data_IF_087612619147
#
_entry.id   IF_087612619147
#
_cell.length_a   1.000
_cell.length_b   1.000
_cell.length_c   1.000
_cell.angle_alpha   90.00
_cell.angle_beta   90.00
_cell.angle_gamma   90.00
#
_symmetry.space_group_name_H-M   'P 1'
#
loop_
_entity.id
_entity.type
_entity.pdbx_description
1 polymer ?
#
# COMPACT_ATOMS: atom_id res chain seq x y z
N UNK A 1 -10.06 -3.14 -30.32
CA UNK A 1 -9.33 -2.65 -29.22
C UNK A 1 -8.57 -4.33 -28.96
N UNK A 2 -7.65 -3.93 -28.27
CA UNK A 2 -7.00 -5.04 -27.00
C UNK A 2 -7.56 -5.87 -26.32
N UNK A 3 -8.47 -5.04 -25.60
CA UNK A 3 -9.60 -4.52 -24.58
C UNK A 3 -10.50 -5.76 -25.02
N UNK A 4 -11.29 -5.16 -26.39
CA UNK A 4 -12.47 -5.92 -26.89
C UNK A 4 -11.71 -7.96 -27.31
N UNK A 5 -11.01 -7.88 -27.71
CA UNK A 5 -10.28 -8.96 -27.83
C UNK A 5 -10.18 -10.11 -26.60
N UNK A 6 -9.71 -9.30 -25.37
CA UNK A 6 -9.44 -9.79 -24.35
C UNK A 6 -10.59 -10.32 -23.28
N UNK A 7 -12.11 -9.89 -23.72
CA UNK A 7 -13.47 -9.87 -23.59
C UNK A 7 -14.35 -11.04 -23.90
N UNK A 8 -13.20 -11.74 -24.95
CA UNK A 8 -13.87 -13.10 -25.57
C UNK A 8 -13.05 -14.19 -24.46
N UNK A 9 -12.40 -14.25 -23.41
CA UNK A 9 -11.84 -15.14 -22.77
C UNK A 9 -12.71 -15.26 -21.29
N UNK A 10 -12.66 -16.92 -21.48
CA UNK A 10 -13.74 -17.11 -20.12
C UNK A 10 -13.09 -16.74 -19.11
N UNK A 11 -11.94 -16.34 -19.10
CA UNK A 11 -10.95 -16.03 -17.38
C UNK A 11 -10.98 -14.50 -17.34
N UNK A 12 -11.16 -13.38 -18.09
CA UNK A 12 -11.12 -11.73 -18.56
C UNK A 12 -12.86 -11.84 -18.08
N UNK A 13 -12.87 -10.45 -17.48
CA UNK A 13 -14.25 -9.81 -17.26
C UNK A 13 -13.55 -8.22 -17.93
N UNK A 14 -13.62 -7.84 -18.42
CA UNK A 14 -13.52 -6.29 -18.88
C UNK A 14 -14.79 -5.50 -18.84
N UNK A 15 -14.59 -4.33 -18.00
CA UNK A 15 -15.58 -3.34 -17.42
C UNK A 15 -15.29 -2.18 -17.74
N UNK A 16 -16.27 -1.16 -18.94
CA UNK A 16 -15.87 0.06 -19.23
C UNK A 16 -16.69 0.52 -18.13
N UNK A 17 -16.07 1.94 -17.60
CA UNK A 17 -16.89 2.81 -16.77
C UNK A 17 -15.61 4.44 -16.64
N UNK A 18 -16.65 5.31 -16.06
CA UNK A 18 -15.87 6.15 -15.95
C UNK A 18 -14.55 6.52 -15.03
N UNK A 19 -13.78 7.49 -15.53
CA UNK A 19 -12.53 7.61 -14.98
C UNK A 19 -12.64 8.26 -13.48
N UNK A 20 -12.45 7.34 -12.33
CA UNK A 20 -12.66 7.26 -11.37
C UNK A 20 -11.20 8.02 -10.22
N UNK A 21 -10.14 8.04 -11.44
CA UNK A 21 -9.11 7.64 -10.52
C UNK A 21 -8.61 6.49 -9.94
N UNK A 22 -7.42 5.96 -10.33
CA UNK A 22 -6.83 4.97 -9.59
C UNK A 22 -7.74 4.50 -8.68
N UNK A 23 -7.26 5.04 -7.17
CA UNK A 23 -8.03 4.49 -6.44
C UNK A 23 -9.13 3.81 -6.03
N UNK A 24 -10.03 4.39 -6.64
CA UNK A 24 -11.27 4.57 -6.78
C UNK A 24 -11.58 3.18 -7.93
N UNK A 25 -10.95 3.46 -8.87
CA UNK A 25 -11.09 2.17 -9.84
C UNK A 25 -10.34 0.97 -9.32
N UNK A 26 -9.66 0.97 -8.58
CA UNK A 26 -9.13 -0.20 -7.89
C UNK A 26 -10.05 -1.16 -6.82
N UNK A 27 -10.35 0.24 -5.88
CA UNK A 27 -11.88 -0.89 -5.24
C UNK A 27 -12.72 -0.86 -5.61
N UNK A 28 -13.34 -0.17 -7.10
CA UNK A 28 -14.24 -0.55 -7.91
C UNK A 28 -14.00 -1.87 -8.38
N UNK A 29 -13.24 -2.22 -8.85
CA UNK A 29 -12.82 -3.79 -9.34
C UNK A 29 -12.92 -4.24 -8.94
N UNK A 30 -11.85 -4.62 -7.22
CA UNK A 30 -12.55 -5.42 -6.36
C UNK A 30 -13.56 -5.98 -6.13
N UNK A 31 -14.42 -4.49 -6.22
CA UNK A 31 -16.14 -4.78 -5.62
C UNK A 31 -16.97 -5.79 -6.15
N UNK A 32 -16.61 -5.41 -8.06
CA UNK A 32 -17.09 -5.85 -9.04
C UNK A 32 -16.30 -7.77 -9.32
N UNK A 33 -15.46 -8.04 -8.80
CA UNK A 33 -14.93 -9.27 -8.75
C UNK A 33 -15.96 -10.11 -7.43
N UNK A 34 -16.10 -11.63 -8.60
CA UNK A 34 -16.42 -12.62 -7.25
C UNK A 34 -15.98 -12.87 -6.34
N UNK A 35 -16.74 -13.83 -5.20
CA UNK A 35 -16.25 -14.11 -4.52
C UNK A 35 -15.40 -14.79 -4.34
N UNK A 36 -14.08 -14.73 -4.08
CA UNK A 36 -13.13 -15.94 -4.10
C UNK A 36 -12.27 -15.55 -2.61
N UNK A 37 -11.44 -16.82 -2.87
CA UNK A 37 -10.57 -17.22 -1.16
C UNK A 37 -9.39 -16.30 -1.50
N UNK A 38 -8.97 -15.90 -2.41
CA UNK A 38 -8.02 -14.77 -2.61
C UNK A 38 -7.73 -13.91 -3.87
N UNK A 39 -7.16 -12.40 -3.45
CA UNK A 39 -7.34 -11.58 -4.66
C UNK A 39 -5.45 -11.40 -4.53
N UNK A 40 -5.50 -10.37 -5.61
CA UNK A 40 -4.34 -9.81 -6.29
C UNK A 40 -4.43 -8.44 -7.18
N UNK A 41 -4.05 -7.38 -6.54
CA UNK A 41 -3.82 -6.40 -7.42
C UNK A 41 -2.49 -6.54 -8.41
N UNK A 42 -3.34 -5.99 -9.57
CA UNK A 42 -2.22 -6.19 -10.94
C UNK A 42 -2.54 -4.45 -11.37
N UNK A 43 -0.87 -4.07 -11.74
CA UNK A 43 -0.90 -2.76 -12.86
C UNK A 43 -0.52 -3.29 -14.51
N UNK A 44 -1.23 -2.41 -15.14
CA UNK A 44 -1.41 -2.79 -16.89
C UNK A 44 0.23 -2.97 -17.32
N UNK A 45 1.09 -1.87 -16.37
CA UNK A 45 2.47 -1.82 -17.06
C UNK A 45 3.64 -2.97 -16.22
N UNK A 46 3.18 -3.74 -15.45
CA UNK A 46 4.23 -4.66 -14.67
C UNK A 46 3.88 -6.53 -15.35
N UNK A 47 4.86 -6.82 -14.61
CA UNK A 47 4.74 -8.51 -15.29
C UNK A 47 4.85 -9.51 -13.81
N UNK A 48 4.25 -10.26 -14.04
CA UNK A 48 4.20 -11.03 -13.25
C UNK A 48 4.74 -12.74 -13.69
N UNK A 49 5.85 -12.82 -13.18
CA UNK A 49 6.28 -14.32 -12.98
C UNK A 49 5.34 -15.52 -12.99
N UNK A 50 5.50 -16.62 -13.57
CA UNK A 50 4.20 -17.48 -13.51
C UNK A 50 3.76 -18.16 -12.05
N UNK A 51 5.22 -18.00 -11.04
CA UNK A 51 4.88 -18.59 -9.83
C UNK A 51 4.40 -17.90 -9.37
N UNK A 52 4.17 -16.30 -9.27
CA UNK A 52 3.54 -15.51 -8.19
C UNK A 52 2.37 -15.67 -7.61
N UNK A 53 1.11 -16.13 -8.26
CA UNK A 53 0.38 -16.18 -7.39
C UNK A 53 0.38 -17.57 -6.73
N UNK A 54 0.50 -18.47 -7.38
CA UNK A 54 1.35 -19.86 -6.85
C UNK A 54 1.89 -20.30 -5.24
N UNK A 55 3.09 -19.08 -5.28
CA UNK A 55 3.73 -19.17 -3.93
C UNK A 55 2.61 -18.03 -3.13
N UNK A 56 2.33 -16.89 -3.28
CA UNK A 56 1.26 -16.28 -2.55
C UNK A 56 0.27 -17.10 -1.62
N UNK A 57 -0.40 -18.29 -2.55
CA UNK A 57 -1.30 -18.75 -2.22
C UNK A 57 -0.90 -19.86 -1.30
N UNK A 58 0.25 -20.34 -1.77
CA UNK A 58 0.45 -21.68 -0.65
C UNK A 58 1.20 -20.98 0.79
N UNK A 59 1.67 -19.90 0.79
CA UNK A 59 2.15 -18.87 1.59
C UNK A 59 1.13 -18.57 2.79
N UNK A 60 0.10 -17.92 2.12
CA UNK A 60 -0.87 -17.51 2.43
C UNK A 60 -1.76 -18.47 3.39
N UNK A 61 -1.87 -19.98 2.93
CA UNK A 61 -2.62 -21.34 2.89
C UNK A 61 -2.04 -21.36 4.50
N UNK A 62 -0.87 -21.39 4.36
CA UNK A 62 0.34 -22.60 5.27
C UNK A 62 0.13 -21.38 6.50
N UNK A 63 -0.26 -20.34 6.55
CA UNK A 63 -0.54 -19.62 7.84
C UNK A 63 -1.95 -19.51 7.74
N UNK A 64 -2.73 -20.00 7.67
CA UNK A 64 -4.13 -20.17 7.79
C UNK A 64 -5.23 -19.15 6.95
N UNK A 65 -4.59 -18.33 6.01
CA UNK A 65 -5.63 -16.87 5.85
C UNK A 65 -6.94 -17.49 5.34
N UNK A 66 -6.92 -18.62 4.59
CA UNK A 66 -8.36 -18.50 4.17
C UNK A 66 -9.44 -18.45 4.53
N UNK A 67 -9.42 -19.37 5.79
CA UNK A 67 -11.14 -19.46 6.59
C UNK A 67 -10.43 -18.19 7.87
N UNK A 68 -9.29 -17.19 7.78
CA UNK A 68 -9.29 -16.10 8.69
C UNK A 68 -10.11 -15.22 8.64
N UNK A 69 -10.85 -14.57 9.91
CA UNK A 69 -11.36 -13.18 9.77
C UNK A 69 -10.58 -12.50 10.05
N UNK A 70 -9.08 -12.34 9.85
CA UNK A 70 -8.14 -11.48 9.64
C UNK A 70 -7.95 -11.22 8.69
N UNK A 71 -7.50 -9.78 8.33
CA UNK A 71 -6.89 -9.55 7.03
C UNK A 71 -5.51 -9.59 6.68
N UNK A 72 -5.00 -10.96 6.03
CA UNK A 72 -3.51 -11.49 5.58
C UNK A 72 -3.63 -10.78 4.16
N UNK A 73 -2.01 -10.49 4.22
CA UNK A 73 -1.72 -10.44 2.87
C UNK A 73 -0.13 -10.46 2.92
N UNK A 74 0.19 -10.91 1.34
CA UNK A 74 1.37 -11.53 1.16
C UNK A 74 1.47 -10.80 0.23
N UNK A 75 2.97 -10.07 0.35
CA UNK A 75 3.59 -9.36 -1.23
C UNK A 75 5.36 -10.29 -1.14
N UNK A 76 5.30 -10.16 -2.36
CA UNK A 76 6.50 -11.06 -2.91
C UNK A 76 7.47 -10.21 -3.40
N UNK A 77 8.85 -10.29 -3.51
CA UNK A 77 9.65 -9.15 -3.61
C UNK A 77 9.77 -9.02 -5.32
N UNK A 78 10.45 -7.64 -5.91
CA UNK A 78 10.51 -7.60 -7.49
C UNK A 78 11.75 -6.88 -8.04
N UNK A 79 11.70 -7.20 -9.46
CA UNK A 79 13.28 -6.40 -9.58
C UNK A 79 12.30 -5.23 -10.31
N UNK A 80 13.22 -4.24 -10.61
CA UNK A 80 13.02 -2.91 -11.89
C UNK A 80 13.94 -3.98 -13.20
N UNK A 81 12.92 -3.61 -14.04
CA UNK A 81 13.91 -4.13 -15.52
C UNK A 81 13.11 -2.60 -16.61
N UNK A 82 13.78 -2.91 -17.42
CA UNK A 82 13.19 -1.78 -18.80
C UNK A 82 12.18 -2.15 -19.52
N UNK A 83 12.37 -1.17 -20.62
CA UNK A 83 10.90 -1.89 -21.69
C UNK A 83 11.34 -3.00 -22.47
N UNK A 84 12.20 -3.61 -22.28
CA UNK A 84 12.08 -5.00 -22.84
C UNK A 84 12.45 -5.70 -22.18
N UNK A 85 11.97 -5.69 -20.85
CA UNK A 85 12.35 -6.47 -19.91
C UNK A 85 13.37 -7.36 -19.24
N UNK A 86 14.87 -6.16 -19.65
CA UNK A 86 15.84 -6.65 -18.74
C UNK A 86 16.21 -5.95 -17.54
N UNK A 87 16.87 -6.93 -16.87
CA UNK A 87 17.00 -6.32 -15.24
C UNK A 87 17.78 -5.03 -15.20
N UNK A 88 17.22 -4.17 -14.72
CA UNK A 88 17.78 -3.48 -13.82
C UNK A 88 18.90 -3.09 -12.77
N UNK A 89 17.70 -3.24 -11.55
CA UNK A 89 18.21 -3.30 -10.55
C UNK A 89 17.02 -4.26 -9.44
N UNK A 90 17.54 -4.60 -8.18
CA UNK A 90 16.43 -5.01 -7.37
C UNK A 90 15.85 -4.27 -6.50
N UNK A 91 14.61 -4.31 -6.03
CA UNK A 91 14.17 -3.85 -5.15
C UNK A 91 14.96 -3.50 -3.65
N UNK A 92 14.88 -2.36 -3.13
CA UNK A 92 15.54 -1.76 -1.94
C UNK A 92 15.10 -2.62 -0.46
N UNK A 93 16.33 -3.03 0.23
CA UNK A 93 15.77 -3.49 1.27
C UNK A 93 15.23 -2.86 2.54
N UNK A 94 14.02 -3.59 3.25
CA UNK A 94 13.17 -2.81 4.14
C UNK A 94 13.98 -2.68 5.79
N UNK A 95 15.22 -2.26 5.94
CA UNK A 95 16.45 -2.75 7.02
C UNK A 95 15.48 -2.55 8.84
N UNK A 96 14.08 -2.30 8.67
CA UNK A 96 13.68 -1.82 9.74
C UNK A 96 12.26 -2.94 9.99
N UNK A 97 12.36 -3.81 8.74
CA UNK A 97 10.97 -4.64 8.97
C UNK A 97 9.51 -3.64 8.68
N UNK A 98 8.56 -4.26 8.73
CA UNK A 98 7.27 -3.44 8.02
C UNK A 98 6.02 -3.62 9.42
N UNK A 99 6.31 -2.56 10.15
CA UNK A 99 5.64 -1.95 11.08
C UNK A 99 4.56 -1.30 10.81
N UNK A 100 3.55 -1.61 11.86
CA UNK A 100 2.38 -0.34 11.53
C UNK A 100 2.40 1.43 11.54
N UNK A 101 3.21 1.77 12.24
CA UNK A 101 3.86 3.12 12.54
C UNK A 101 4.66 3.56 11.07
N UNK A 102 5.27 2.26 10.51
CA UNK A 102 5.98 2.83 9.11
C UNK A 102 4.90 2.38 8.07
N UNK A 103 3.97 1.62 8.17
CA UNK A 103 2.95 1.72 7.19
C UNK A 103 2.12 2.64 6.87
N UNK A 104 1.87 3.27 8.23
CA UNK A 104 1.00 4.84 8.20
C UNK A 104 1.60 5.86 8.09
N UNK A 105 2.84 6.13 7.39
CA UNK A 105 3.61 7.09 6.84
C UNK A 105 4.11 6.94 5.50
N UNK A 106 4.38 5.75 5.31
CA UNK A 106 5.20 5.21 3.63
C UNK A 106 4.58 3.84 3.18
N UNK A 107 4.20 4.09 1.72
CA UNK A 107 3.40 2.67 0.95
C UNK A 107 5.37 2.13 0.37
N UNK A 108 5.44 1.09 1.55
CA UNK A 108 6.34 -0.13 1.03
C UNK A 108 6.72 -0.73 0.62
N UNK A 109 5.03 -1.65 0.08
CA UNK A 109 4.60 -2.18 -1.07
C UNK A 109 3.87 -1.66 -1.87
N UNK A 110 4.22 -2.05 -3.09
CA UNK A 110 3.09 -1.77 -4.00
C UNK A 110 2.12 -2.66 -4.50
N UNK A 111 0.92 -2.33 -5.10
CA UNK A 111 -0.28 -3.06 -5.28
C UNK A 111 -0.11 -4.49 -5.78
N UNK A 112 0.86 -4.28 -7.37
CA UNK A 112 0.92 -5.28 -8.00
C UNK A 112 1.64 -6.63 -7.86
N UNK A 113 2.47 -6.25 -6.61
CA UNK A 113 3.18 -7.45 -5.60
C UNK A 113 2.64 -8.08 -4.51
N UNK A 114 0.94 -7.74 -4.28
CA UNK A 114 0.14 -8.08 -2.87
C UNK A 114 -0.68 -9.32 -3.51
N UNK A 115 -0.89 -9.65 -2.95
CA UNK A 115 -1.97 -11.10 -2.59
C UNK A 115 -2.51 -11.21 -1.19
N UNK A 116 -4.02 -11.62 -1.16
CA UNK A 116 -4.94 -11.17 0.41
C UNK A 116 -6.14 -11.45 0.14
N UNK A 117 -6.46 -12.15 1.26
CA UNK A 117 -7.51 -12.91 1.48
C UNK A 117 -9.16 -12.05 1.33
N UNK A 118 -10.06 -12.82 1.76
CA UNK A 118 -11.34 -11.92 1.34
C UNK A 118 -11.40 -11.31 2.55
N UNK A 119 -11.14 -11.85 3.69
CA UNK A 119 -11.05 -10.92 4.89
C UNK A 119 -10.45 -9.18 4.59
N UNK A 120 -9.72 -9.32 4.31
CA UNK A 120 -9.04 -7.86 3.73
C UNK A 120 -9.71 -7.29 2.55
N UNK A 121 -10.60 -7.35 1.50
CA UNK A 121 -11.07 -7.77 0.50
C UNK A 121 -12.57 -6.65 1.75
N UNK A 122 -13.42 -7.86 2.55
CA UNK A 122 -14.19 -7.10 3.50
C UNK A 122 -14.17 -5.61 3.89
N UNK A 123 -12.48 -5.47 4.43
CA UNK A 123 -11.98 -4.34 5.09
C UNK A 123 -11.86 -3.16 4.08
N UNK A 124 -11.08 -3.45 3.05
CA UNK A 124 -10.96 -2.35 1.93
C UNK A 124 -12.49 -2.24 0.92
N UNK A 125 -13.32 -2.90 0.92
CA UNK A 125 -14.52 -2.61 0.26
C UNK A 125 -15.52 -1.18 1.25
N UNK A 126 -15.05 -1.33 3.03
CA UNK A 126 -15.36 0.08 3.81
C UNK A 126 -14.79 1.28 3.83
N UNK A 127 -13.22 1.28 3.09
CA UNK A 127 -13.01 2.45 3.21
C UNK A 127 -13.31 3.35 2.03
N UNK A 128 -13.27 4.70 2.65
CA UNK A 128 -13.67 5.94 1.43
C UNK A 128 -12.52 6.15 0.43
N UNK A 129 -12.64 5.69 -1.15
CA UNK A 129 -11.46 6.26 -1.82
C UNK A 129 -11.29 7.85 -1.97
N UNK A 130 -11.41 8.89 -1.86
CA UNK A 130 -11.36 9.62 -1.63
C UNK A 130 -10.77 9.91 -0.07
N UNK A 131 -10.72 9.61 0.68
CA UNK A 131 -9.56 9.52 1.92
C UNK A 131 -8.49 8.58 1.83
N UNK A 132 -8.20 8.07 0.92
CA UNK A 132 -6.76 6.68 0.90
C UNK A 132 -6.29 7.57 0.61
N UNK A 133 -4.33 7.25 0.34
CA UNK A 133 -3.56 7.84 -0.37
C UNK A 133 -3.36 7.06 -1.83
N UNK A 134 -3.51 5.67 -1.15
CA UNK A 134 -3.05 4.62 -2.30
C UNK A 134 -4.01 3.39 -1.89
N UNK A 135 -4.72 2.35 -2.73
CA UNK A 135 -5.48 1.49 -2.29
C UNK A 135 -4.94 0.06 -1.82
N UNK A 136 -3.09 -0.05 -2.82
CA UNK A 136 -2.24 -0.85 -1.72
C UNK A 136 -1.36 -0.34 -0.58
N UNK A 137 -1.43 1.06 -0.54
CA UNK A 137 -0.45 1.54 0.97
C UNK A 137 -2.40 1.32 2.07
N UNK A 138 -3.86 1.83 1.67
CA UNK A 138 -4.28 0.94 2.68
C UNK A 138 -4.37 -0.35 3.47
N UNK A 139 -3.75 -1.27 2.21
CA UNK A 139 -4.54 -2.36 2.19
C UNK A 139 -2.91 -3.58 3.25
N UNK A 140 -1.96 -2.09 2.94
CA UNK A 140 -0.64 -2.07 3.50
C UNK A 140 -0.27 -2.28 5.33
N UNK A 141 -1.55 -0.87 5.32
CA UNK A 141 -1.66 -0.38 6.82
C UNK A 141 -2.67 -1.47 7.34
N UNK A 142 -3.77 -1.67 6.92
CA UNK A 142 -4.61 -2.56 7.34
C UNK A 142 -3.91 -4.14 7.66
N UNK A 143 -3.28 -4.25 7.00
CA UNK A 143 -2.36 -5.74 7.57
C UNK A 143 -1.23 -6.20 8.26
N UNK A 144 -0.32 -4.85 8.43
CA UNK A 144 0.54 -4.50 9.52
C UNK A 144 -0.54 -4.03 10.73
N UNK A 145 -1.38 -3.46 10.79
CA UNK A 145 -2.74 -3.35 12.19
C UNK A 145 -3.00 -4.57 12.89
N UNK A 146 -3.53 -5.72 11.75
CA UNK A 146 -3.31 -7.08 12.79
C UNK A 146 -2.27 -8.23 12.39
N UNK A 147 -0.91 -7.67 12.54
CA UNK A 147 0.26 -8.42 12.12
C UNK A 147 -0.04 -9.53 11.40
N UNK A 148 -0.68 -9.34 10.29
CA UNK A 148 -1.18 -10.41 9.50
C UNK A 148 -0.20 -9.46 7.78
N UNK A 149 1.11 -9.57 7.89
CA UNK A 149 1.33 -8.56 6.67
C UNK A 149 2.63 -10.17 6.34
N UNK A 150 2.77 -10.53 5.29
CA UNK A 150 3.77 -11.99 5.34
C UNK A 150 4.56 -11.70 4.10
N UNK A 151 5.86 -10.99 4.32
CA UNK A 151 6.80 -10.82 3.16
C UNK A 151 7.52 -12.12 2.46
N UNK A 152 7.23 -12.29 1.36
CA UNK A 152 7.97 -13.03 0.77
C UNK A 152 9.09 -12.88 -0.29
N UNK A 153 9.90 -13.53 0.38
CA UNK A 153 11.76 -13.00 -0.66
C UNK A 153 11.51 -13.37 -2.04
N UNK A 154 10.76 -14.05 -2.00
CA UNK A 154 11.11 -14.61 -3.85
C UNK A 154 10.66 -13.57 -4.44
N UNK A 155 11.17 -13.41 -5.79
CA UNK A 155 11.53 -12.15 -6.66
C UNK A 155 10.56 -12.98 -7.76
N UNK A 156 9.14 -12.63 -7.86
CA UNK A 156 7.95 -12.99 -8.45
C UNK A 156 7.42 -12.23 -9.45
N UNK A 157 7.77 -10.83 -8.98
CA UNK A 157 7.15 -9.59 -10.43
C UNK A 157 8.72 -8.93 -10.97
N UNK A 158 8.35 -7.73 -12.08
CA UNK A 158 9.28 -7.52 -12.55
C UNK A 158 8.27 -5.69 -12.26
N UNK A 159 8.88 -5.06 -12.30
CA UNK A 159 8.44 -3.11 -11.88
C UNK A 159 8.98 -2.68 -13.29
N UNK A 160 8.08 -2.38 -14.26
CA UNK A 160 8.48 -2.15 -16.05
C UNK A 160 9.00 -0.39 -15.78
N UNK A 161 10.25 0.54 -16.25
CA UNK A 161 10.35 1.32 -15.81
C UNK A 161 10.29 2.29 -17.31
N UNK A 162 9.19 3.07 -17.03
CA UNK A 162 9.03 3.89 -18.20
C UNK A 162 9.34 5.36 -18.65
N UNK A 163 8.98 6.17 -19.50
CA UNK A 163 8.58 7.71 -18.90
C UNK A 163 7.59 7.93 -18.32
N UNK A 164 6.54 7.12 -18.19
CA UNK A 164 5.02 7.78 -17.95
C UNK A 164 5.23 7.06 -16.51
N UNK A 165 5.88 6.61 -15.68
CA UNK A 165 5.58 5.58 -14.51
C UNK A 165 5.05 6.99 -13.17
N UNK A 166 3.82 7.25 -12.54
CA UNK A 166 3.57 7.74 -11.48
C UNK A 166 4.51 7.91 -10.32
N UNK A 167 5.29 6.36 -10.37
CA UNK A 167 5.97 6.79 -8.95
C UNK A 167 7.57 6.68 -9.70
N UNK A 168 8.53 7.72 -9.20
CA UNK A 168 9.31 7.96 -9.64
C UNK A 168 10.72 6.72 -8.99
N UNK A 169 10.88 5.92 -9.60
CA UNK A 169 12.11 4.75 -9.26
C UNK A 169 13.41 5.70 -9.24
N UNK A 170 14.23 5.76 -8.47
CA UNK A 170 15.75 6.22 -8.29
C UNK A 170 15.93 7.99 -8.06
N UNK A 171 15.08 8.53 -8.00
CA UNK A 171 16.08 10.11 -7.91
C UNK A 171 16.77 9.93 -6.32
N UNK A 172 18.20 10.26 -6.43
CA UNK A 172 19.14 10.41 -5.28
C UNK A 172 19.14 11.56 -4.81
N UNK A 173 19.25 11.57 -3.63
CA UNK A 173 19.84 13.22 -3.07
C UNK A 173 18.98 14.46 -2.86
N UNK A 174 19.62 15.42 -3.48
CA UNK A 174 18.27 17.02 -3.25
C UNK A 174 17.35 16.61 -4.24
N UNK A 175 17.14 15.67 -5.26
CA UNK A 175 15.93 15.77 -6.37
C UNK A 175 14.91 14.94 -5.88
N UNK A 176 15.39 14.14 -5.11
CA UNK A 176 14.38 13.10 -4.53
C UNK A 176 13.57 14.13 -3.11
N UNK A 177 14.87 14.97 -2.49
CA UNK A 177 14.08 15.84 -1.37
C UNK A 177 13.53 17.01 -2.01
N UNK A 178 13.71 17.24 -3.00
CA UNK A 178 12.94 18.44 -3.65
C UNK A 178 11.23 18.00 -3.99
N UNK A 179 11.19 16.58 -4.47
CA UNK A 179 9.90 15.97 -5.33
C UNK A 179 9.13 15.75 -4.08
N UNK A 180 10.25 15.31 -2.75
CA UNK A 180 9.18 14.58 -1.72
C UNK A 180 8.65 16.00 -1.24
N UNK A 181 9.16 17.28 -0.90
CA UNK A 181 9.07 18.52 -0.59
C UNK A 181 7.68 18.81 -1.62
N UNK A 182 7.89 19.20 -2.66
CA UNK A 182 7.33 19.21 -3.50
C UNK A 182 5.79 18.54 -3.46
N UNK A 183 5.89 17.53 -3.88
CA UNK A 183 4.69 16.40 -3.42
C UNK A 183 4.00 16.29 -1.83
N UNK A 184 4.59 16.77 -0.90
CA UNK A 184 4.12 16.72 0.42
C UNK A 184 3.69 18.07 1.03
N UNK A 185 4.27 18.78 0.63
CA UNK A 185 4.01 20.29 0.83
C UNK A 185 2.85 21.02 -0.41
N UNK A 186 3.30 20.84 -1.65
CA UNK A 186 2.46 21.68 -2.39
C UNK A 186 1.42 20.55 -3.00
N UNK A 187 1.40 19.25 -3.13
CA UNK A 187 -0.12 18.52 -3.51
C UNK A 187 -0.37 17.77 -1.91
N UNK A 188 -1.83 18.01 -1.73
CA UNK A 188 -2.33 17.93 -0.74
C UNK A 188 -1.93 16.05 -0.07
N UNK A 189 -0.63 15.31 -0.98
CA UNK A 189 -0.43 14.40 -0.05
C UNK A 189 -0.59 13.99 1.65
N UNK A 190 -0.49 14.91 2.53
CA UNK A 190 -0.29 14.85 3.58
C UNK A 190 -1.50 14.82 4.61
N UNK A 191 -2.68 15.70 3.35
CA UNK A 191 -4.05 15.90 3.80
C UNK A 191 -4.92 14.61 4.13
N UNK A 192 -4.52 13.66 2.44
CA UNK A 192 -4.65 12.69 2.67
C UNK A 192 -4.47 11.27 3.40
N UNK A 193 -3.07 11.27 4.07
CA UNK A 193 -2.72 10.89 5.23
C UNK A 193 -3.95 11.24 6.56
N UNK A 194 -3.65 12.23 6.88
CA UNK A 194 -4.84 12.60 7.86
C UNK A 194 -6.20 11.90 7.80
N UNK A 195 -6.87 12.15 6.65
CA UNK A 195 -8.33 11.18 6.23
C UNK A 195 -7.93 9.93 6.29
N UNK A 196 -6.97 9.60 5.73
CA UNK A 196 -6.89 7.88 6.10
C UNK A 196 -6.80 7.42 7.41
N UNK A 197 -6.04 7.80 8.21
CA UNK A 197 -6.15 7.89 9.67
C UNK A 197 -7.32 7.58 10.29
N UNK A 198 -8.03 8.87 10.22
CA UNK A 198 -9.53 8.72 10.43
C UNK A 198 -10.80 7.28 10.00
N UNK A 199 -10.24 7.43 8.58
CA UNK A 199 -10.94 6.02 8.08
C UNK A 199 -10.36 5.10 8.57
N UNK A 200 -9.59 4.97 8.43
CA UNK A 200 -8.82 3.20 9.13
C UNK A 200 -9.61 3.32 10.64
N UNK A 201 -9.13 4.49 11.67
CA UNK A 201 -9.74 4.37 13.13
C UNK A 201 -11.42 3.76 13.14
N UNK A 202 -12.39 4.55 11.75
CA UNK A 202 -13.74 4.23 11.97
C UNK A 202 -13.70 2.96 10.97
N UNK A 203 -12.86 1.80 10.30
CA UNK A 203 -13.37 0.69 9.72
C UNK A 203 -12.03 -0.54 10.55
N UNK A 204 -10.86 -0.09 11.23
CA UNK A 204 -10.16 -1.18 11.74
C UNK A 204 -10.50 -1.13 13.29
N UNK A 205 -10.48 0.34 13.85
CA UNK A 205 -10.25 0.53 15.00
C UNK A 205 -10.98 -0.42 16.43
N UNK A 206 -12.14 -0.82 15.92
CA UNK A 206 -13.06 -1.52 16.36
C UNK A 206 -12.31 -3.07 16.99
N UNK A 207 -11.74 -3.82 15.69
CA UNK A 207 -11.23 -4.79 15.54
C UNK A 207 -9.68 -5.18 15.89
N UNK A 208 -8.95 -3.86 15.95
CA UNK A 208 -7.92 -4.13 16.52
C UNK A 208 -7.05 -4.10 17.81
N UNK A 209 -6.20 -4.20 18.28
CA UNK A 209 -5.31 -3.95 19.15
C UNK A 209 -5.27 -2.61 19.88
N UNK A 210 -5.20 -2.60 21.56
CA UNK A 210 -5.61 -1.71 22.26
C UNK A 210 -4.18 -0.65 21.96
N UNK A 211 -3.39 -1.36 21.83
CA UNK A 211 -1.90 -0.96 21.17
C UNK A 211 -2.38 0.02 20.10
N UNK A 212 -2.84 -0.32 18.88
CA UNK A 212 -2.25 -0.37 17.73
C UNK A 212 -4.00 0.88 17.41
N UNK A 213 -4.19 0.21 18.37
CA UNK A 213 -5.83 1.60 17.96
C UNK A 213 -5.39 2.69 18.72
N UNK A 214 -4.96 3.04 19.73
CA UNK A 214 -4.23 4.25 20.51
C UNK A 214 -3.16 4.58 19.64
N UNK A 215 -2.33 3.44 18.81
CA UNK A 215 -1.66 4.55 17.95
C UNK A 215 -2.47 5.39 16.49
N UNK A 216 -3.28 5.11 15.78
CA UNK A 216 -4.43 5.55 15.27
C UNK A 216 -4.69 7.07 16.17
N UNK A 217 -5.48 7.09 17.32
CA UNK A 217 -6.03 7.86 18.04
C UNK A 217 -4.87 9.63 18.14
N UNK A 218 -3.52 8.53 18.59
CA UNK A 218 -2.10 9.53 18.81
C UNK A 218 -2.45 10.42 17.75
N UNK A 219 -2.31 9.62 16.22
CA UNK A 219 -2.66 10.61 14.82
C UNK A 219 -3.28 11.23 14.52
N UNK A 220 -4.34 10.85 15.23
CA UNK A 220 -6.00 12.17 15.11
C UNK A 220 -5.79 12.95 16.06
N UNK A 221 -4.83 13.54 16.93
CA UNK A 221 -4.55 14.15 17.60
C UNK A 221 -4.24 15.35 17.24
N UNK A 222 -4.99 16.40 16.69
CA UNK A 222 -3.81 17.58 16.20
C UNK A 222 -3.85 18.39 17.26
N UNK A 223 -4.29 18.59 18.47
CA UNK A 223 -3.81 19.28 19.86
C UNK A 223 -2.13 19.32 19.82
N UNK A 224 -1.84 20.58 20.37
CA UNK A 224 -0.50 20.83 20.89
C UNK A 224 0.40 19.86 21.04
N UNK A 225 -0.08 19.20 22.63
CA UNK A 225 -0.06 18.15 22.91
C UNK A 225 0.22 16.93 22.41
N UNK A 226 -0.89 17.23 21.14
CA UNK A 226 -0.50 15.57 20.31
C UNK A 226 0.92 15.66 19.30
N UNK A 227 0.53 16.76 18.76
CA UNK A 227 1.57 16.86 17.96
C UNK A 227 3.15 16.70 18.34
N UNK A 228 3.22 17.46 19.99
CA UNK A 228 4.98 17.07 20.18
C UNK A 228 5.02 15.58 20.53
N UNK A 229 3.79 14.86 21.06
CA UNK A 229 3.97 13.89 21.39
C UNK A 229 4.11 12.77 20.01
N UNK A 230 3.79 13.06 18.98
CA UNK A 230 4.00 12.83 17.57
C UNK A 230 5.24 12.48 17.43
N UNK A 231 5.74 13.68 17.53
CA UNK A 231 7.21 14.20 16.81
C UNK A 231 8.50 13.62 17.23
N UNK A 232 8.07 13.25 18.97
CA UNK A 232 9.15 12.76 19.81
C UNK A 232 8.71 11.43 20.17
N UNK A 233 7.95 10.14 18.83
CA UNK A 233 7.66 9.37 19.55
C UNK A 233 9.07 8.37 19.35
N UNK A 234 9.43 7.48 19.69
CA UNK A 234 11.01 6.94 19.71
C UNK A 234 11.11 5.95 18.66
N UNK A 235 9.71 5.14 18.44
CA UNK A 235 9.83 4.46 16.68
C UNK A 235 10.21 5.10 15.93
N UNK A 236 10.62 4.15 14.67
CA UNK A 236 10.96 5.34 13.04
C UNK A 236 9.68 5.15 12.51
N UNK A 237 9.07 5.98 11.78
CA UNK A 237 7.94 5.91 10.96
C UNK A 237 8.76 5.68 9.66
N UNK A 238 9.50 5.78 9.27
CA UNK A 238 10.36 5.46 7.73
C UNK A 238 11.50 5.37 7.80
N UNK A 239 11.81 4.39 7.09
CA UNK A 239 13.06 3.48 6.34
C UNK A 239 14.16 4.63 6.14
N UNK A 240 14.67 5.72 5.91
CA UNK A 240 15.55 6.65 6.15
C UNK A 240 15.62 7.59 7.45
N UNK A 241 16.63 7.98 8.24
CA UNK A 241 16.61 8.92 9.02
C UNK A 241 16.07 10.12 8.86
N UNK A 242 17.00 10.95 7.67
CA UNK A 242 16.08 12.24 6.94
C UNK A 242 14.45 12.07 6.85
N UNK A 243 13.91 11.04 6.15
CA UNK A 243 12.70 11.15 5.82
C UNK A 243 11.84 10.86 7.16
N UNK A 244 12.34 9.97 8.01
CA UNK A 244 11.75 10.03 9.66
C UNK A 244 11.64 11.67 10.11
N UNK A 245 12.86 12.53 10.30
CA UNK A 245 12.86 13.51 10.53
C UNK A 245 12.19 14.47 9.57
N UNK A 246 11.71 14.57 8.24
CA UNK A 246 10.71 14.96 8.16
C UNK A 246 9.61 15.09 8.46
N UNK A 247 9.22 13.39 8.57
CA UNK A 247 7.47 13.42 9.20
C UNK A 247 7.57 13.65 10.55
N UNK A 248 8.20 13.71 11.67
CA UNK A 248 8.39 14.18 12.80
C UNK A 248 8.43 15.90 12.56
N UNK A 249 8.76 16.24 11.67
CA UNK A 249 8.92 18.22 11.69
C UNK A 249 7.11 18.18 11.24
N UNK A 250 6.66 17.82 10.17
CA UNK A 250 5.48 17.50 9.81
C UNK A 250 4.10 17.70 10.58
N UNK A 251 4.32 16.94 11.73
CA UNK A 251 3.72 16.74 12.91
C UNK A 251 3.96 17.92 14.12
N UNK A 252 5.10 18.25 14.51
CA UNK A 252 4.97 19.73 14.88
C UNK A 252 4.22 20.90 14.30
N UNK A 253 4.76 20.89 12.66
CA UNK A 253 3.76 22.09 12.04
C UNK A 253 1.96 21.51 12.12
N UNK A 254 2.08 20.68 12.26
CA UNK A 254 0.62 20.09 11.93
C UNK A 254 0.25 19.99 10.65
N UNK A 255 1.04 19.74 9.47
CA UNK A 255 0.67 19.16 8.51
C UNK A 255 0.54 17.67 8.16
N UNK A 256 0.65 17.30 9.36
CA UNK A 256 0.02 15.67 9.19
C UNK A 256 -0.46 15.02 11.17
#
# INVERSE_FOLDING_TARGET
>A
SLLKELDTRSNITVVFGENLGFRASFLKALQMCPLSDYYSFCDQDDVWLNSKNESAVSILDENGARSSSNPYLCACHFSFCDENLNFVEGQASNPYGHTFENALTEASVPGFVMTFNNSMRSYLLKLDPAKIPGHDWAAYSIATAFDCFIEDYSVSALYRRHSDNVSEGNEHGLKLLSFRVKTFLLNDGLSRLRLMYSDLLRVIGPDITSDRRRTLDQLNDYSLKGKIKKAFKMRMYRRTFFADLCVRIFFLIGRM
#
